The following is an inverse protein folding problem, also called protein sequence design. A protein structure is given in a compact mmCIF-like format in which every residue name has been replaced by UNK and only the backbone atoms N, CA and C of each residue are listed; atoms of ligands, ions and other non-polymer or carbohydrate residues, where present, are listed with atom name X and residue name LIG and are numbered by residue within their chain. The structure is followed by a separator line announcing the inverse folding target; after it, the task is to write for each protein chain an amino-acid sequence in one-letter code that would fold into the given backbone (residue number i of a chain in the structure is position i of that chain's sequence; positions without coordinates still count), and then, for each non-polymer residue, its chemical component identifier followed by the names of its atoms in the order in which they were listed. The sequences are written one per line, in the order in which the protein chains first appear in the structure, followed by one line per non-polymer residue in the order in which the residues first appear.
data_IF_374856274909
#
_entry.id   IF_374856274909
#
_cell.length_a   1.000
_cell.length_b   1.000
_cell.length_c   1.000
_cell.angle_alpha   90.00
_cell.angle_beta   90.00
_cell.angle_gamma   90.00
#
_symmetry.space_group_name_H-M   'P 1'
#
loop_
_entity.id
_entity.type
_entity.pdbx_description
1 polymer ?
#
# COMPACT_ATOMS: atom_id res chain seq x y z
N UNK A 1 -8.19 -16.92 16.45
CA UNK A 1 -8.20 -15.63 15.30
C UNK A 1 -6.96 -14.73 16.10
N UNK A 2 -6.56 -14.71 14.73
CA UNK A 2 -4.95 -14.34 14.89
C UNK A 2 -4.71 -12.93 15.04
N UNK A 3 -3.82 -12.36 15.95
CA UNK A 3 -3.96 -10.22 15.66
C UNK A 3 -2.68 -10.25 15.84
N UNK A 4 -2.13 -8.88 14.94
CA UNK A 4 -0.91 -8.11 14.43
C UNK A 4 -1.03 -7.00 14.80
N UNK A 5 -0.16 -6.06 15.37
CA UNK A 5 -0.19 -4.75 15.35
C UNK A 5 1.16 -4.40 13.66
N UNK A 6 -0.17 -3.49 13.49
CA UNK A 6 -0.27 -2.86 12.09
C UNK A 6 0.21 -1.00 12.32
N UNK A 7 0.97 -0.55 12.51
CA UNK A 7 1.95 0.63 12.45
C UNK A 7 1.51 1.97 11.45
N UNK A 8 0.52 2.52 11.74
CA UNK A 8 0.14 3.48 10.10
C UNK A 8 0.57 4.94 10.73
N UNK A 9 0.79 5.35 9.46
CA UNK A 9 0.01 7.22 9.16
C UNK A 9 -1.07 6.80 8.84
N UNK A 10 -1.72 8.25 9.39
CA UNK A 10 -3.13 8.82 9.39
C UNK A 10 -2.91 9.62 8.68
N UNK A 11 -4.01 10.33 7.17
CA UNK A 11 -3.70 11.84 6.89
C UNK A 11 -5.13 11.80 6.74
N UNK A 12 -6.55 12.60 7.43
CA UNK A 12 -7.76 12.74 6.73
C UNK A 12 -7.93 13.88 5.60
N UNK A 13 -8.81 13.58 4.88
CA UNK A 13 -8.50 14.84 3.60
C UNK A 13 -10.96 14.77 3.69
N UNK A 14 -11.50 15.69 3.89
CA UNK A 14 -12.58 15.80 4.33
C UNK A 14 -12.73 17.85 3.53
N UNK A 15 -14.05 17.78 2.70
CA UNK A 15 -14.90 18.82 2.24
C UNK A 15 -15.53 18.32 1.13
N UNK A 16 -16.39 19.45 0.36
CA UNK A 16 -17.12 19.00 -0.55
C UNK A 16 -16.29 18.27 -2.02
N UNK A 17 -15.06 18.95 -2.03
CA UNK A 17 -14.21 18.41 -3.19
C UNK A 17 -12.94 17.63 -2.73
N UNK A 18 -13.46 16.97 -1.67
CA UNK A 18 -12.06 15.95 -1.26
C UNK A 18 -11.75 15.05 -2.64
N UNK A 19 -13.69 13.81 -2.88
CA UNK A 19 -13.27 13.23 -3.73
C UNK A 19 -12.82 13.39 -4.57
N UNK A 20 -13.14 14.36 -5.61
CA UNK A 20 -12.42 15.08 -6.76
C UNK A 20 -11.04 15.11 -6.65
N UNK A 21 -11.02 15.81 -5.66
CA UNK A 21 -9.16 15.88 -5.41
C UNK A 21 -8.51 14.79 -5.39
N UNK A 22 -8.40 13.64 -4.32
CA UNK A 22 -8.21 12.79 -4.40
C UNK A 22 -8.02 12.12 -5.65
N UNK A 23 -9.10 12.33 -6.25
CA UNK A 23 -8.92 10.92 -7.78
C UNK A 23 -8.58 11.68 -8.53
N UNK A 24 -8.13 12.87 -8.63
CA UNK A 24 -6.75 13.38 -9.65
C UNK A 24 -5.68 13.05 -8.64
N UNK A 25 -5.43 12.87 -7.05
CA UNK A 25 -4.10 12.78 -6.61
C UNK A 25 -3.57 11.24 -6.46
N UNK A 26 -4.46 10.48 -6.75
CA UNK A 26 -4.14 8.72 -6.19
C UNK A 26 -3.95 7.79 -7.81
N UNK A 27 -3.74 6.52 -7.69
CA UNK A 27 -3.32 6.06 -9.18
C UNK A 27 -4.68 5.01 -9.04
N UNK A 28 -5.58 5.29 -7.87
CA UNK A 28 -6.86 3.82 -8.19
C UNK A 28 -7.89 5.40 -7.64
N UNK A 29 -9.18 4.22 -8.27
CA UNK A 29 -10.70 5.08 -8.31
C UNK A 29 -11.14 5.26 -7.22
N UNK A 30 -10.95 6.86 -6.52
CA UNK A 30 -11.67 6.64 -5.24
C UNK A 30 -13.28 7.26 -5.49
N UNK A 31 -13.23 8.23 -6.70
CA UNK A 31 -14.71 7.86 -7.11
C UNK A 31 -15.70 6.59 -7.00
N UNK A 32 -15.17 5.66 -7.29
CA UNK A 32 -16.08 4.66 -7.48
C UNK A 32 -15.85 3.59 -6.09
N UNK A 33 -15.72 4.13 -5.25
CA UNK A 33 -15.83 3.66 -4.25
C UNK A 33 -17.25 3.94 -3.33
N UNK A 34 -18.10 3.16 -2.66
CA UNK A 34 -19.16 3.44 -1.70
C UNK A 34 -18.54 4.35 -0.31
N UNK A 35 -19.57 4.48 0.37
CA UNK A 35 -19.91 5.07 1.70
C UNK A 35 -18.76 3.95 2.46
N UNK A 36 -18.08 3.69 3.29
CA UNK A 36 -17.26 1.99 4.41
C UNK A 36 -16.56 1.54 3.69
N UNK A 37 -16.43 1.32 1.81
CA UNK A 37 -15.44 1.36 1.18
C UNK A 37 -13.83 1.69 1.32
N UNK A 38 -13.10 0.94 0.92
CA UNK A 38 -11.40 1.30 0.83
C UNK A 38 -10.33 0.77 -0.79
N UNK A 39 -9.97 1.49 -1.54
CA UNK A 39 -9.22 1.01 -2.11
C UNK A 39 -7.20 1.31 -1.82
N UNK A 40 -6.54 0.34 -2.19
CA UNK A 40 -5.08 0.94 -2.24
C UNK A 40 -5.15 1.42 -3.11
N UNK A 41 -3.91 2.46 -3.13
CA UNK A 41 -3.24 3.42 -3.99
C UNK A 41 -2.28 3.78 -4.20
N UNK A 42 -1.28 4.49 -4.88
CA UNK A 42 -0.30 5.21 -4.50
C UNK A 42 -0.42 7.00 -5.07
N UNK A 43 -0.22 7.42 -4.04
CA UNK A 43 0.93 8.46 -4.44
C UNK A 43 2.18 8.14 -5.27
N UNK A 44 2.28 9.00 -6.21
CA UNK A 44 3.15 8.66 -7.65
C UNK A 44 3.75 10.24 -7.96
N UNK A 45 5.06 10.13 -8.56
CA UNK A 45 6.04 11.33 -9.28
C UNK A 45 5.08 11.49 -10.50
N UNK A 46 5.27 12.10 -11.27
CA UNK A 46 5.31 12.67 -12.64
C UNK A 46 6.32 11.55 -13.56
N UNK A 47 6.80 10.44 -13.06
CA UNK A 47 7.94 10.24 -13.55
C UNK A 47 7.36 8.35 -13.29
N UNK A 48 6.43 8.40 -12.22
CA UNK A 48 5.50 7.11 -12.01
C UNK A 48 6.73 6.47 -10.82
N UNK A 49 7.00 7.19 -10.27
CA UNK A 49 8.18 6.61 -9.36
C UNK A 49 7.02 6.74 -7.62
N UNK A 50 6.97 5.41 -6.78
CA UNK A 50 6.49 5.69 -5.86
C UNK A 50 6.70 6.38 -4.66
N UNK A 51 5.53 7.31 -4.34
CA UNK A 51 5.85 8.59 -3.05
C UNK A 51 5.44 7.91 -1.97
N UNK A 52 4.09 6.92 -1.98
CA UNK A 52 3.42 6.52 -0.84
C UNK A 52 2.77 5.23 -1.63
N UNK A 53 2.39 4.30 -1.24
CA UNK A 53 1.70 3.28 -1.12
C UNK A 53 0.35 3.70 0.03
N UNK A 54 -0.80 3.47 -0.22
CA UNK A 54 -1.79 4.05 0.62
C UNK A 54 -3.09 3.16 0.72
N UNK A 55 -4.03 3.21 1.32
CA UNK A 55 -5.11 2.73 1.63
C UNK A 55 -5.78 3.53 1.61
N UNK A 56 -6.78 3.89 0.81
CA UNK A 56 -7.92 5.23 1.19
C UNK A 56 -9.39 4.79 1.29
N UNK A 57 -9.71 5.27 2.16
CA UNK A 57 -10.99 4.64 3.00
C UNK A 57 -12.03 6.00 2.67
N UNK A 58 -13.14 5.91 2.20
CA UNK A 58 -14.22 6.46 2.27
C UNK A 58 -15.26 6.38 3.49
N UNK A 59 -14.76 7.42 4.54
CA UNK A 59 -15.75 7.25 5.66
C UNK A 59 -17.40 7.93 5.41
N UNK A 60 -17.44 8.72 4.68
CA UNK A 60 -18.75 9.33 3.96
C UNK A 60 -18.38 9.79 2.98
N UNK A 61 -19.39 10.71 2.58
CA UNK A 61 -19.37 11.50 1.10
C UNK A 61 -18.51 12.62 0.83
N UNK A 62 -17.85 13.04 1.53
CA UNK A 62 -16.82 14.14 1.36
C UNK A 62 -15.69 13.71 3.08
N UNK A 63 -15.60 12.52 3.44
CA UNK A 63 -14.65 12.23 4.23
C UNK A 63 -14.04 10.95 3.72
N UNK A 64 -12.51 11.52 3.84
CA UNK A 64 -11.48 9.91 3.19
C UNK A 64 -10.17 10.21 4.52
N UNK A 65 -9.81 8.70 4.82
CA UNK A 65 -8.83 8.79 5.90
C UNK A 65 -8.02 7.74 4.46
N UNK A 66 -6.76 8.34 4.75
CA UNK A 66 -5.49 7.81 4.05
C UNK A 66 -4.74 7.02 5.06
N UNK A 67 -4.90 6.04 4.95
CA UNK A 67 -3.11 5.29 5.80
C UNK A 67 -2.22 4.82 5.43
N UNK A 68 -0.64 5.21 5.55
CA UNK A 68 0.46 4.78 4.62
C UNK A 68 1.10 4.50 6.29
N UNK A 69 2.36 4.08 5.28
CA UNK A 69 3.50 3.45 6.29
C UNK A 69 3.71 4.26 7.21
N UNK A 70 4.23 4.47 8.62
CA UNK A 70 4.59 5.26 9.68
C UNK A 70 5.54 6.30 9.37
N UNK A 71 6.22 6.30 8.39
CA UNK A 71 7.42 7.65 8.17
C UNK A 71 6.69 8.03 6.83
N UNK A 72 5.94 8.00 6.20
CA UNK A 72 5.40 8.51 5.53
C UNK A 72 4.06 9.62 5.30
N UNK A 73 3.76 9.70 6.60
CA UNK A 73 2.41 10.48 7.03
C UNK A 73 2.74 11.97 6.90
N UNK A 74 3.91 12.42 7.45
CA UNK A 74 4.49 14.01 6.98
C UNK A 74 4.52 14.20 5.67
N UNK A 75 4.99 13.33 4.83
CA UNK A 75 5.54 13.59 3.15
C UNK A 75 3.86 13.26 2.50
N UNK A 76 3.22 12.35 2.46
CA UNK A 76 1.79 12.91 2.67
C UNK A 76 1.29 13.60 2.59
N UNK A 77 0.91 14.16 4.02
CA UNK A 77 -0.15 15.45 4.09
C UNK A 77 0.65 16.22 3.67
N UNK A 78 1.98 16.66 3.92
CA UNK A 78 2.53 17.96 3.24
C UNK A 78 2.29 17.97 1.74
N UNK A 79 3.16 17.08 1.17
CA UNK A 79 2.22 16.57 -0.60
C UNK A 79 1.04 17.18 -1.11
N UNK A 80 -0.31 16.21 -0.23
CA UNK A 80 -1.68 16.44 -0.35
C UNK A 80 -1.77 18.08 -0.07
N UNK A 81 -1.01 18.92 1.14
CA UNK A 81 -1.64 19.96 1.28
C UNK A 81 -1.02 21.06 0.40
N UNK A 82 -0.10 20.83 -0.30
CA UNK A 82 1.20 21.85 -1.51
C UNK A 82 0.20 21.71 -2.53
N UNK A 83 -0.69 20.39 -2.89
CA UNK A 83 -0.80 20.21 -4.38
C UNK A 83 -2.44 20.30 -4.25
N UNK A 84 -3.20 20.75 -3.09
CA UNK A 84 -4.37 21.43 -2.77
C UNK A 84 -5.08 22.40 -3.39
N UNK A 85 -3.93 23.39 -4.02
CA UNK A 85 -4.42 24.55 -4.79
C UNK A 85 -5.81 25.02 -4.26
N UNK A 86 -6.76 25.01 -4.84
CA UNK A 86 -8.03 26.00 -4.65
C UNK A 86 -9.03 24.89 -4.49
N UNK A 87 -8.69 23.54 -4.34
CA UNK A 87 -9.91 22.51 -3.86
C UNK A 87 -10.35 22.66 -2.41
N UNK A 88 -11.81 22.73 -1.96
CA UNK A 88 -12.40 23.02 -0.97
C UNK A 88 -12.30 21.93 -0.22
N UNK A 89 -10.84 21.35 0.32
CA UNK A 89 -10.90 20.35 1.66
C UNK A 89 -9.66 20.87 2.74
N UNK A 90 -10.19 19.79 3.80
CA UNK A 90 -9.28 20.24 4.68
C UNK A 90 -8.62 18.71 5.01
N UNK A 91 -6.76 19.16 5.28
CA UNK A 91 -6.01 18.14 5.27
C UNK A 91 -4.94 17.99 6.65
N UNK A 92 -5.66 16.78 7.31
CA UNK A 92 -4.91 17.30 8.68
C UNK A 92 -4.69 15.39 9.06
N UNK A 93 -3.55 15.76 10.25
CA UNK A 93 -2.83 14.17 10.62
C UNK A 93 -4.38 13.79 11.56
N UNK A 94 -4.53 12.61 11.56
CA UNK A 94 -5.45 11.93 12.68
C UNK A 94 -4.28 10.98 13.31
N UNK A 95 -4.74 10.42 14.54
CA UNK A 95 -4.21 9.36 15.25
C UNK A 95 -5.08 7.81 15.62
N UNK A 96 -4.84 7.10 15.14
CA UNK A 96 -5.54 5.80 15.37
C UNK A 96 -4.43 4.57 15.65
N UNK A 97 -5.18 3.25 16.50
CA UNK A 97 -4.10 2.26 16.43
C UNK A 97 -5.17 1.26 15.33
N UNK A 98 -3.89 0.74 14.72
CA UNK A 98 -4.34 -0.59 13.28
C UNK A 98 -3.69 -1.50 14.33
N UNK A 99 -4.60 -2.72 13.62
CA UNK A 99 -4.23 -4.05 13.82
C UNK A 99 -5.23 -4.91 12.85
N UNK A 100 -4.21 -5.75 12.16
CA UNK A 100 -4.53 -6.92 11.22
C UNK A 100 -5.28 -7.83 12.31
N UNK A 101 -6.07 -8.29 11.86
CA UNK A 101 -7.17 -9.50 12.01
C UNK A 101 -7.40 -10.28 11.26
N UNK A 102 -6.72 -11.74 11.20
CA UNK A 102 -6.78 -12.96 10.17
C UNK A 102 -8.03 -13.64 10.68
N UNK A 103 -8.95 -13.79 9.90
CA UNK A 103 -10.27 -14.67 10.18
C UNK A 103 -11.27 -13.25 9.78
N UNK A 104 -12.67 -14.39 10.09
CA UNK A 104 -13.90 -13.41 9.75
C UNK A 104 -13.86 -12.69 10.35
N UNK A 105 -14.08 -11.50 9.96
CA UNK A 105 -14.15 -10.43 10.90
C UNK A 105 -14.33 -9.11 9.78
N UNK A 106 -15.46 -8.06 10.59
CA UNK A 106 -15.56 -7.00 9.22
C UNK A 106 -14.27 -5.74 9.78
N UNK A 107 -13.87 -5.04 8.95
CA UNK A 107 -12.63 -4.23 8.50
C UNK A 107 -12.16 -3.88 6.85
N UNK A 108 -11.10 -2.89 7.02
CA UNK A 108 -10.84 -2.59 6.22
C UNK A 108 -9.83 -3.82 4.81
N UNK A 109 -10.21 -4.27 3.63
CA UNK A 109 -9.47 -4.93 3.23
C UNK A 109 -8.07 -4.89 3.24
N UNK A 110 -7.28 -6.14 3.66
CA UNK A 110 -5.76 -6.13 3.78
C UNK A 110 -4.99 -6.69 2.36
N UNK A 111 -3.94 -6.37 2.29
CA UNK A 111 -3.31 -7.19 1.11
C UNK A 111 -2.36 -8.51 1.52
N UNK A 112 -2.97 -8.51 2.93
CA UNK A 112 -2.32 -9.91 3.25
C UNK A 112 -3.82 -11.06 3.43
N UNK A 113 -3.26 -12.44 2.85
CA UNK A 113 -4.40 -13.06 2.44
C UNK A 113 -5.34 -13.31 3.76
N UNK A 114 -6.55 -13.37 3.90
CA UNK A 114 -7.28 -14.11 5.65
C UNK A 114 -7.37 -13.06 6.37
N UNK A 115 -6.90 -11.34 6.18
CA UNK A 115 -7.01 -10.45 7.20
C UNK A 115 -7.62 -9.42 6.83
N UNK A 116 -7.67 -8.29 7.71
CA UNK A 116 -8.75 -7.66 7.46
C UNK A 116 -7.84 -6.39 8.35
N UNK A 117 -7.63 -5.00 7.90
CA UNK A 117 -7.33 -4.19 8.73
C UNK A 117 -8.42 -3.47 9.68
N UNK A 118 -8.29 -3.29 11.29
CA UNK A 118 -9.06 -2.76 11.84
C UNK A 118 -8.42 -1.50 12.59
N UNK A 119 -8.97 -0.80 13.09
CA UNK A 119 -8.88 0.66 13.50
C UNK A 119 -9.52 0.71 14.89
N UNK A 120 -8.80 1.10 16.04
CA UNK A 120 -9.03 1.72 17.30
C UNK A 120 -10.16 -0.17 18.06
N UNK A 121 -10.00 -0.78 17.74
CA UNK A 121 -10.84 -2.12 18.26
C UNK A 121 -10.22 -2.76 19.69
N UNK A 122 -8.96 -2.43 20.43
CA UNK A 122 -8.74 -2.56 21.60
C UNK A 122 -8.23 -3.91 21.72
N UNK A 123 -7.83 -4.66 20.62
CA UNK A 123 -7.67 -5.58 20.23
C UNK A 123 -6.56 -6.44 21.08
N UNK A 124 -5.80 -7.59 21.98
CA UNK A 124 -4.41 -7.37 21.91
C UNK A 124 -3.65 -8.51 21.01
N UNK A 125 -2.72 -8.18 20.42
CA UNK A 125 -1.70 -8.80 19.29
C UNK A 125 -1.53 -10.45 20.21
N UNK A 126 -1.33 -10.86 19.42
CA UNK A 126 -0.93 -12.47 19.45
C UNK A 126 -0.05 -13.24 18.57
N UNK A 127 0.34 -12.24 17.62
CA UNK A 127 1.01 -12.93 16.48
C UNK A 127 2.88 -11.72 16.83
N UNK A 128 3.71 -12.89 16.72
CA UNK A 128 5.00 -11.88 17.05
C UNK A 128 5.00 -11.10 15.71
N UNK A 129 5.85 -9.97 15.53
CA UNK A 129 6.68 -9.78 14.51
C UNK A 129 7.15 -10.09 13.01
N UNK A 130 8.42 -11.01 13.89
CA UNK A 130 8.58 -13.20 13.23
C UNK A 130 7.42 -13.51 12.52
N UNK A 131 6.66 -14.04 12.96
CA UNK A 131 5.31 -14.49 12.85
C UNK A 131 4.36 -13.36 11.60
N UNK A 132 4.36 -12.24 11.71
CA UNK A 132 4.07 -11.35 10.92
C UNK A 132 4.64 -11.43 9.48
N UNK A 133 5.75 -10.91 9.52
CA UNK A 133 6.85 -10.92 8.99
C UNK A 133 6.77 -12.12 7.65
N UNK A 134 6.78 -13.65 8.06
CA UNK A 134 6.48 -14.79 7.33
C UNK A 134 5.30 -14.61 6.48
N UNK A 135 4.36 -14.24 7.22
CA UNK A 135 3.09 -14.04 6.54
C UNK A 135 3.00 -13.10 5.23
N UNK A 136 3.88 -11.98 5.41
CA UNK A 136 4.12 -11.06 4.69
C UNK A 136 5.08 -11.83 3.40
N UNK A 137 6.00 -12.45 3.83
CA UNK A 137 7.00 -12.33 2.91
C UNK A 137 6.26 -13.99 1.85
N UNK A 138 5.86 -14.76 2.70
CA UNK A 138 5.43 -16.06 1.94
C UNK A 138 3.83 -15.50 0.90
N UNK A 139 3.10 -14.23 1.68
CA UNK A 139 1.96 -13.37 0.58
C UNK A 139 2.83 -13.06 -0.93
N UNK A 140 4.15 -12.61 -0.90
CA UNK A 140 4.45 -11.91 -1.75
C UNK A 140 4.38 -10.05 -1.30
N UNK A 141 3.26 -9.84 -0.29
CA UNK A 141 3.21 -8.17 -0.12
C UNK A 141 4.52 -7.55 0.01
N UNK A 142 4.53 -6.74 -0.82
CA UNK A 142 5.81 -5.61 -0.41
C UNK A 142 5.76 -4.59 0.63
N UNK A 143 6.81 -4.03 1.12
CA UNK A 143 6.73 -3.63 2.18
C UNK A 143 7.78 -1.83 1.64
N UNK A 144 7.18 -0.91 2.53
CA UNK A 144 8.12 0.59 2.30
C UNK A 144 9.33 0.19 2.87
N UNK A 145 10.49 1.05 2.25
CA UNK A 145 11.50 0.69 2.74
C UNK A 145 12.14 -0.92 3.19
N UNK A 146 11.69 -1.58 2.63
CA UNK A 146 12.16 -2.77 1.67
C UNK A 146 12.37 -2.97 0.06
N UNK A 147 10.97 -3.64 -0.10
CA UNK A 147 11.05 -3.57 -1.55
C UNK A 147 10.24 -2.61 -2.11
N UNK A 148 9.72 -1.54 -1.53
CA UNK A 148 9.58 -0.33 -2.22
C UNK A 148 10.43 0.93 -1.61
N UNK A 149 10.82 1.66 -2.73
CA UNK A 149 11.08 2.89 -2.31
C UNK A 149 10.89 3.82 -3.53
N UNK A 150 11.34 5.74 -3.13
CA UNK A 150 10.67 6.30 -4.38
C UNK A 150 11.91 6.02 -5.55
N UNK A 151 12.45 5.19 -5.76
CA UNK A 151 13.43 4.43 -7.40
C UNK A 151 12.31 3.62 -8.48
N UNK A 152 11.55 2.77 -7.48
CA UNK A 152 10.35 1.67 -7.93
C UNK A 152 9.64 1.95 -8.46
N UNK A 153 9.23 1.30 -9.81
CA UNK A 153 7.79 1.33 -10.50
C UNK A 153 6.87 0.67 -9.80
N UNK A 154 5.50 0.65 -10.13
CA UNK A 154 4.99 -0.15 -9.53
C UNK A 154 4.76 -1.74 -10.13
N UNK A 155 4.90 -1.73 -11.52
CA UNK A 155 4.84 -3.02 -11.98
C UNK A 155 6.19 -3.59 -11.26
N UNK A 156 6.99 -3.45 -11.05
CA UNK A 156 8.79 -3.61 -10.93
C UNK A 156 7.74 -4.63 -9.25
N UNK A 157 7.37 -3.76 -8.34
CA UNK A 157 6.61 -4.47 -7.28
C UNK A 157 5.49 -5.15 -7.21
N UNK A 158 5.01 -5.31 -8.26
CA UNK A 158 3.47 -6.22 -8.51
C UNK A 158 2.47 -5.35 -8.02
N UNK A 159 2.51 -3.84 -8.13
CA UNK A 159 1.32 -3.19 -7.18
C UNK A 159 0.30 -2.69 -8.52
N UNK A 160 0.77 -2.76 -9.67
CA UNK A 160 -0.51 -2.53 -10.87
C UNK A 160 -1.59 -3.11 -10.71
N UNK A 161 -1.87 -4.27 -10.55
CA UNK A 161 -2.75 -5.28 -10.56
C UNK A 161 -4.13 -4.55 -9.24
N UNK A 162 -3.31 -4.04 -8.27
CA UNK A 162 -4.41 -3.50 -7.13
C UNK A 162 -4.30 -2.47 -6.44
N UNK A 163 -3.37 -1.42 -7.24
CA UNK A 163 -3.32 -0.34 -6.51
C UNK A 163 -3.43 0.69 -7.75
N UNK A 164 -4.02 0.15 -9.27
CA UNK A 164 -3.48 1.43 -10.47
C UNK A 164 -5.38 1.16 -11.35
N UNK A 165 -5.67 2.01 -11.11
CA UNK A 165 -6.90 1.91 -12.27
C UNK A 165 -6.50 2.69 -13.91
N UNK A 166 -7.18 1.82 -14.27
CA UNK A 166 -6.58 2.36 -15.87
C UNK A 166 -7.72 2.42 -16.53
N UNK A 167 -8.76 2.54 -16.43
CA UNK A 167 -10.22 3.12 -16.53
C UNK A 167 -10.85 4.68 -15.90
N UNK A 168 -10.39 5.42 -14.71
CA UNK A 168 -9.99 6.62 -14.32
C UNK A 168 -9.82 7.69 -15.12
N UNK A 169 -9.69 9.09 -14.70
CA UNK A 169 -9.10 10.12 -15.41
C UNK A 169 -8.07 10.34 -14.51
N UNK A 170 -7.23 11.45 -14.94
CA UNK A 170 -5.71 11.62 -14.52
C UNK A 170 -5.30 11.81 -13.73
N UNK A 171 -4.08 11.27 -13.56
CA UNK A 171 -3.68 11.44 -12.30
C UNK A 171 -1.76 11.97 -12.14
N UNK A 172 -1.09 11.96 -11.57
CA UNK A 172 0.56 11.92 -11.21
C UNK A 172 0.94 10.77 -11.90
N UNK A 173 1.72 10.67 -12.94
CA UNK A 173 2.31 9.62 -13.23
C UNK A 173 2.04 8.16 -13.96
N UNK A 174 0.40 8.69 -14.63
CA UNK A 174 -0.39 7.54 -15.33
C UNK A 174 0.01 7.60 -16.67
N UNK A 175 0.93 8.42 -17.40
CA UNK A 175 1.55 8.29 -18.81
C UNK A 175 2.74 7.42 -18.75
N UNK A 176 3.67 7.02 -17.66
CA UNK A 176 4.52 6.23 -17.52
C UNK A 176 4.80 4.98 -17.95
N UNK A 177 2.89 4.80 -16.53
CA UNK A 177 2.40 3.66 -16.26
C UNK A 177 1.32 2.81 -17.56
N UNK A 178 1.19 3.73 -17.87
CA UNK A 178 0.26 3.12 -19.14
C UNK A 178 1.17 2.99 -20.39
N UNK A 179 2.45 3.30 -20.37
CA UNK A 179 3.45 2.93 -21.50
C UNK A 179 3.84 1.57 -21.01
N UNK A 180 4.20 1.53 -20.23
CA UNK A 180 4.77 0.22 -19.60
C UNK A 180 4.01 -0.64 -19.63
N UNK A 181 2.64 -0.48 -19.25
CA UNK A 181 1.75 -1.51 -19.65
C UNK A 181 1.33 -2.21 -21.00
N UNK A 182 1.41 -1.31 -21.72
CA UNK A 182 0.89 -1.33 -23.24
C UNK A 182 1.80 -1.66 -24.34
N UNK A 183 3.33 -1.14 -23.90
CA UNK A 183 4.28 -1.02 -24.82
C UNK A 183 5.60 -1.52 -24.52
N UNK A 184 5.58 -1.96 -23.38
CA UNK A 184 6.55 -2.23 -22.69
C UNK A 184 7.09 -3.10 -21.85
N UNK A 185 7.49 -3.47 -20.91
CA UNK A 185 7.72 -3.91 -19.79
C UNK A 185 8.78 -3.81 -18.49
N UNK A 186 8.30 -4.02 -17.23
CA UNK A 186 8.86 -4.07 -16.37
C UNK A 186 10.51 -5.13 -16.58
N UNK A 187 11.79 -4.63 -16.52
CA UNK A 187 12.97 -5.05 -16.62
C UNK A 187 13.23 -5.97 -15.04
N UNK A 188 12.77 -6.07 -14.10
CA UNK A 188 12.25 -6.97 -12.85
C UNK A 188 11.16 -7.24 -12.31
N UNK A 189 10.97 -7.98 -11.69
CA UNK A 189 10.03 -8.29 -10.99
C UNK A 189 9.83 -8.58 -9.42
N UNK A 190 9.69 -8.52 -8.49
CA UNK A 190 9.32 -8.97 -7.40
C UNK A 190 8.96 -10.40 -7.27
N UNK A 191 9.31 -11.22 -6.50
CA UNK A 191 9.21 -12.30 -6.13
C UNK A 191 9.27 -13.37 -4.85
N UNK A 192 8.51 -13.74 -4.32
CA UNK A 192 8.87 -14.90 -3.60
C UNK A 192 9.50 -16.43 -3.74
N UNK A 193 10.90 -16.28 -3.03
CA UNK A 193 12.06 -16.97 -3.39
C UNK A 193 12.12 -18.50 -2.50
N UNK A 194 12.87 -19.90 -2.73
CA UNK A 194 13.11 -20.42 -1.67
C UNK A 194 14.57 -20.29 -1.49
N UNK A 195 14.68 -20.14 -0.51
CA UNK A 195 16.38 -20.14 -0.30
C UNK A 195 17.14 -21.42 0.12
N UNK A 196 17.62 -21.73 -0.75
CA UNK A 196 18.05 -23.17 -0.46
C UNK A 196 19.79 -23.37 -0.33
N UNK A 197 20.21 -24.14 0.79
CA UNK A 197 21.70 -24.07 0.55
C UNK A 197 22.95 -23.67 0.15
N UNK A 198 23.59 -23.08 -0.62
CA UNK A 198 24.43 -22.57 -1.32
C UNK A 198 24.30 -22.09 -2.50
N UNK A 199 22.59 -21.61 -2.71
CA UNK A 199 22.24 -20.59 -3.86
C UNK A 199 22.15 -19.73 -3.21
N UNK A 200 22.74 -18.78 -4.10
CA UNK A 200 22.96 -17.30 -4.02
C UNK A 200 21.46 -16.71 -4.85
N UNK A 201 20.51 -15.67 -4.46
CA UNK A 201 19.96 -15.30 -4.85
C UNK A 201 20.06 -13.57 -4.72
N UNK A 202 20.01 -12.88 -6.11
CA UNK A 202 20.63 -11.86 -6.19
C UNK A 202 19.14 -10.94 -5.98
N UNK A 203 19.43 -9.55 -4.88
CA UNK A 203 18.52 -8.42 -4.46
C UNK A 203 17.87 -9.23 -3.78
N UNK A 204 17.88 -10.02 -2.71
CA UNK A 204 16.59 -10.08 -1.87
C UNK A 204 16.76 -9.11 -0.85
N UNK A 205 15.73 -8.85 -0.73
CA UNK A 205 15.09 -7.59 0.21
C UNK A 205 14.41 -7.75 1.67
N UNK A 206 13.83 -9.40 1.70
CA UNK A 206 13.18 -9.30 2.85
C UNK A 206 13.28 -11.02 2.79
N UNK A 207 13.69 -11.79 4.01
CA UNK A 207 13.64 -12.76 4.44
C UNK A 207 12.73 -13.19 5.28
N UNK A 208 12.34 -14.61 5.97
CA UNK A 208 11.85 -15.11 6.74
C UNK A 208 12.28 -16.85 7.46
N UNK A 209 12.61 -17.21 8.43
CA UNK A 209 12.41 -18.62 8.25
C UNK A 209 11.18 -19.11 8.90
N UNK A 210 10.90 -20.44 8.36
CA UNK A 210 9.18 -21.25 8.52
C UNK A 210 9.59 -22.12 9.55
N UNK A 211 8.45 -22.65 10.42
CA UNK A 211 8.73 -23.07 11.56
C UNK A 211 9.84 -24.40 11.28
N UNK A 212 9.97 -25.48 10.25
CA UNK A 212 10.36 -26.47 9.63
C UNK A 212 11.88 -25.72 9.66
N UNK A 213 11.96 -25.11 9.94
CA UNK A 213 13.72 -24.30 9.08
C UNK A 213 14.10 -23.93 7.93
N UNK A 214 13.38 -24.01 7.20
CA UNK A 214 13.34 -23.50 5.53
C UNK A 214 13.10 -22.65 5.60
N UNK A 215 13.75 -21.70 4.38
CA UNK A 215 13.81 -19.98 4.39
C UNK A 215 13.36 -19.36 3.33
N UNK A 216 12.93 -18.43 3.33
CA UNK A 216 11.80 -18.16 2.12
C UNK A 216 11.91 -16.36 2.07
N UNK A 217 12.10 -16.06 0.71
CA UNK A 217 12.57 -14.48 0.47
C UNK A 217 11.47 -13.81 -0.23
N UNK A 218 11.54 -11.98 -0.16
CA UNK A 218 11.27 -11.69 -1.36
C UNK A 218 12.69 -10.96 -2.18
N UNK A 219 12.50 -10.92 -3.24
CA UNK A 219 13.69 -10.49 -3.96
C UNK A 219 13.32 -10.15 -5.78
N UNK A 220 14.08 -9.02 -6.16
CA UNK A 220 14.05 -8.68 -7.63
C UNK A 220 15.06 -9.88 -8.41
N UNK A 221 13.37 -10.23 -8.93
CA UNK A 221 14.32 -10.80 -10.13
C UNK A 221 14.06 -10.47 -11.36
N UNK A 222 15.32 -10.91 -12.39
CA UNK A 222 15.58 -10.14 -14.07
C UNK A 222 14.35 -11.08 -14.53
N UNK A 223 13.65 -10.23 -15.77
CA UNK A 223 12.12 -10.60 -15.88
C UNK A 223 12.81 -11.27 -17.49
#
# INVERSE_FOLDING_TARGET
MDVATRPRSYVRVKGPDACEYLQRMVSNDVEALAVGDSCPALLLTAKARVIAPLVVWRRSDDDYLLLSEPELGDAVGSLLTLMRLRASCEIEPETHESLLVFGAIDGLPSELPGAVEVLDAGLEPTLTDDELELRRVEAGVPRWGREIDDRILPAEAGLEPTHVSFSKGCYPGQEPIARLRYRGHANRELRVVELADGVEVERVTSEATRPDGSRVALAYVRR
#
